data_IF_492744648256
#
_entry.id   IF_492744648256
#
_cell.length_a   1.000
_cell.length_b   1.000
_cell.length_c   1.000
_cell.angle_alpha   90.00
_cell.angle_beta   90.00
_cell.angle_gamma   90.00
#
_symmetry.space_group_name_H-M   'P 1'
#
loop_
_entity.id
_entity.type
_entity.pdbx_description
1 polymer ?
#
# COMPACT_ATOMS: atom_id res chain seq x y z
N UNK A 1 -9.50 20.49 -12.31
CA UNK A 1 -10.30 20.05 -11.19
C UNK A 1 -10.26 18.14 -11.32
N UNK A 2 -10.22 17.59 -10.13
CA UNK A 2 -9.99 16.39 -9.34
C UNK A 2 -11.20 15.66 -10.47
N UNK A 3 -10.97 14.41 -10.55
CA UNK A 3 -11.57 13.57 -11.19
C UNK A 3 -12.10 12.55 -10.68
N UNK A 4 -13.88 12.87 -10.31
CA UNK A 4 -14.60 12.22 -9.16
C UNK A 4 -14.94 11.26 -9.53
N UNK A 5 -14.91 9.68 -8.70
CA UNK A 5 -15.52 8.39 -9.05
C UNK A 5 -16.31 7.76 -8.79
N UNK A 6 -17.09 9.02 -7.88
CA UNK A 6 -18.73 8.73 -7.04
C UNK A 6 -18.59 9.26 -5.38
N UNK A 7 -19.84 9.49 -5.37
CA UNK A 7 -20.12 9.91 -3.78
C UNK A 7 -20.85 8.95 -3.00
N UNK A 8 -21.12 8.17 -2.14
CA UNK A 8 -22.03 7.42 -1.30
C UNK A 8 -21.85 7.64 0.18
N UNK A 9 -23.05 8.22 0.67
CA UNK A 9 -23.71 8.56 1.44
C UNK A 9 -22.45 9.47 2.38
N UNK A 10 -22.60 10.99 1.71
CA UNK A 10 -21.37 12.07 1.99
C UNK A 10 -20.10 12.02 1.96
N UNK A 11 -19.60 10.69 1.25
CA UNK A 11 -18.16 10.47 1.35
C UNK A 11 -17.86 10.17 -0.04
N UNK A 12 -17.14 11.19 -0.77
CA UNK A 12 -16.22 11.39 -2.37
C UNK A 12 -15.25 10.63 -2.58
N UNK A 13 -15.22 9.83 -3.38
CA UNK A 13 -14.15 9.53 -3.76
C UNK A 13 -13.61 10.05 -4.76
N UNK A 14 -12.22 10.31 -5.26
CA UNK A 14 -11.62 11.08 -6.35
C UNK A 14 -9.96 10.41 -6.67
N UNK A 15 -9.76 10.96 -7.59
CA UNK A 15 -8.12 10.81 -7.98
C UNK A 15 -7.81 12.13 -7.04
N UNK A 16 -6.40 11.92 -6.61
CA UNK A 16 -5.55 12.47 -5.93
C UNK A 16 -4.54 13.28 -6.97
N UNK A 17 -4.45 14.33 -5.98
CA UNK A 17 -3.47 15.41 -6.92
C UNK A 17 -2.29 15.98 -6.22
N UNK A 18 -1.37 16.61 -6.62
CA UNK A 18 -0.24 16.76 -6.04
C UNK A 18 -0.14 17.39 -4.92
N UNK A 19 -1.01 18.77 -5.15
CA UNK A 19 -1.54 19.56 -3.81
C UNK A 19 -2.36 19.31 -2.78
N UNK A 20 -2.54 18.13 -2.93
CA UNK A 20 -3.22 16.97 -1.86
C UNK A 20 -2.52 16.74 -0.76
N UNK A 21 -1.25 16.48 -1.50
CA UNK A 21 -0.16 15.75 -0.51
C UNK A 21 0.34 16.37 0.99
N UNK A 22 0.28 17.56 1.03
CA UNK A 22 0.54 17.83 2.20
C UNK A 22 -0.21 17.40 3.51
N UNK A 23 -1.82 17.56 2.98
CA UNK A 23 -2.86 16.80 3.81
C UNK A 23 -2.95 15.58 3.97
N UNK A 24 -2.30 14.72 3.09
CA UNK A 24 -2.50 13.25 2.78
C UNK A 24 -1.20 12.52 4.14
N UNK A 25 -0.49 13.50 4.24
CA UNK A 25 1.01 13.43 4.73
C UNK A 25 0.42 13.65 6.35
N UNK A 26 0.01 14.51 6.79
CA UNK A 26 -0.80 14.58 7.77
C UNK A 26 -1.49 13.31 7.79
N UNK A 27 -2.80 13.10 7.72
CA UNK A 27 -3.55 12.07 7.52
C UNK A 27 -2.88 11.05 7.38
N UNK A 28 -1.65 10.54 6.88
CA UNK A 28 -0.81 9.54 7.14
C UNK A 28 -0.23 9.55 8.22
N UNK A 29 0.26 10.51 8.88
CA UNK A 29 1.14 10.59 9.75
C UNK A 29 0.49 9.88 11.22
N UNK A 30 -1.08 10.36 11.06
CA UNK A 30 -1.94 9.98 12.54
C UNK A 30 -2.68 8.74 12.28
N UNK A 31 -2.60 8.19 10.91
CA UNK A 31 -3.32 7.01 11.12
C UNK A 31 -2.96 5.60 10.42
N UNK A 32 -1.88 5.85 9.99
CA UNK A 32 -1.15 4.96 9.03
C UNK A 32 -0.10 4.19 9.87
N UNK A 33 0.76 4.80 10.32
CA UNK A 33 2.09 4.32 10.63
C UNK A 33 2.69 3.74 11.93
N UNK A 34 1.62 4.26 12.48
CA UNK A 34 1.47 3.37 14.21
C UNK A 34 0.47 1.99 13.94
N UNK A 35 -0.37 2.00 13.18
CA UNK A 35 -1.14 0.66 13.00
C UNK A 35 -0.50 0.09 11.89
N UNK A 36 0.25 -0.04 10.94
CA UNK A 36 0.68 -0.52 10.15
C UNK A 36 1.89 -2.08 11.06
N UNK A 37 1.21 -2.76 10.35
CA UNK A 37 1.73 -4.13 11.12
C UNK A 37 3.11 -4.12 11.31
N UNK A 38 4.05 -4.17 10.20
CA UNK A 38 5.50 -3.88 10.28
C UNK A 38 6.10 -2.70 10.85
N UNK A 39 5.51 -1.40 10.86
CA UNK A 39 5.61 -0.02 11.68
C UNK A 39 5.90 -0.28 12.96
N UNK A 40 4.46 -0.96 13.36
CA UNK A 40 4.18 -1.10 15.10
C UNK A 40 5.21 -2.21 15.38
N UNK A 41 5.61 -2.87 15.00
CA UNK A 41 6.63 -4.20 15.20
C UNK A 41 8.27 -3.70 15.74
N UNK A 42 8.43 -2.64 15.20
CA UNK A 42 10.00 -2.25 15.03
C UNK A 42 9.91 -1.55 16.18
N UNK A 43 8.85 -0.73 16.65
CA UNK A 43 9.26 0.42 18.32
C UNK A 43 10.02 1.36 18.16
N UNK A 44 10.24 1.62 17.21
CA UNK A 44 10.98 3.18 16.06
C UNK A 44 10.18 4.27 15.94
N UNK A 45 10.44 5.27 16.02
CA UNK A 45 8.97 6.40 15.54
C UNK A 45 9.63 6.50 13.60
N UNK A 46 8.73 5.73 13.19
CA UNK A 46 8.96 5.47 11.61
C UNK A 46 8.45 6.93 10.89
N UNK A 47 7.97 7.86 11.93
CA UNK A 47 7.31 8.78 10.99
C UNK A 47 8.59 9.55 10.30
N UNK A 48 9.84 9.72 11.45
CA UNK A 48 10.61 10.93 10.83
C UNK A 48 12.04 9.68 10.15
N UNK A 49 12.31 8.69 9.74
CA UNK A 49 13.18 7.93 9.06
C UNK A 49 12.71 8.16 7.47
N UNK A 50 13.84 8.87 6.79
CA UNK A 50 13.42 8.66 5.49
C UNK A 50 12.65 9.70 4.81
N UNK A 51 11.91 10.78 5.57
CA UNK A 51 10.72 11.48 4.82
C UNK A 51 10.74 12.16 3.53
N UNK A 52 12.09 12.45 3.25
CA UNK A 52 11.59 13.01 2.29
C UNK A 52 12.49 12.17 0.70
N UNK A 53 12.82 11.46 0.90
CA UNK A 53 12.14 9.94 -0.13
C UNK A 53 11.07 9.39 -0.34
N UNK A 54 10.60 9.05 0.85
CA UNK A 54 8.99 9.08 0.74
C UNK A 54 7.95 9.75 0.14
N UNK A 55 8.29 10.81 0.38
CA UNK A 55 7.32 12.50 -0.50
C UNK A 55 8.00 12.00 -1.43
N UNK A 56 9.17 11.61 -2.12
CA UNK A 56 9.29 12.00 -3.70
C UNK A 56 8.77 10.78 -4.24
N UNK A 57 8.70 9.86 -3.97
CA UNK A 57 7.94 8.38 -4.08
C UNK A 57 6.51 8.64 -3.82
N UNK A 58 5.51 8.92 -3.31
CA UNK A 58 4.81 9.30 -3.34
C UNK A 58 3.99 10.12 -4.23
N UNK A 59 4.82 11.42 -4.75
CA UNK A 59 4.70 11.80 -5.03
C UNK A 59 4.61 11.87 -6.88
N UNK A 60 5.80 10.81 -7.09
CA UNK A 60 5.76 10.21 -8.34
C UNK A 60 4.61 9.40 -8.78
N UNK A 61 3.86 8.46 -7.42
CA UNK A 61 2.38 7.78 -8.15
C UNK A 61 1.37 8.66 -7.97
N UNK A 62 1.24 9.77 -7.29
CA UNK A 62 0.28 10.68 -7.58
C UNK A 62 0.25 11.06 -9.54
N UNK A 63 1.41 11.89 -9.76
CA UNK A 63 1.31 12.10 -10.64
C UNK A 63 1.09 11.16 -11.39
N UNK A 64 1.35 10.00 -11.91
CA UNK A 64 0.56 8.78 -12.64
C UNK A 64 -1.25 8.99 -12.37
N UNK A 65 -1.78 9.76 -11.46
CA UNK A 65 -3.54 9.81 -11.26
C UNK A 65 -3.92 8.05 -11.19
N UNK A 66 -3.14 7.50 -10.37
CA UNK A 66 -3.52 6.17 -9.82
C UNK A 66 -3.92 6.04 -8.61
N UNK A 67 -3.77 7.17 -7.91
CA UNK A 67 -3.95 7.35 -5.97
C UNK A 67 -5.49 7.55 -6.11
N UNK A 68 -5.81 7.50 -5.01
CA UNK A 68 -6.86 8.20 -4.13
C UNK A 68 -7.34 9.08 -3.33
N UNK A 69 -8.04 9.68 -3.11
CA UNK A 69 -8.61 10.12 -1.67
C UNK A 69 -10.21 10.36 -1.35
N UNK A 70 -10.72 9.40 -0.72
CA UNK A 70 -11.61 9.87 0.02
C UNK A 70 -12.14 11.06 1.14
N UNK A 71 -13.09 11.54 0.56
CA UNK A 71 -13.60 12.63 1.22
C UNK A 71 -14.43 13.01 2.38
N UNK A 72 -14.79 13.16 3.33
CA UNK A 72 -16.38 13.63 4.49
C UNK A 72 -16.89 14.91 3.54
N UNK A 73 -17.93 15.12 2.63
CA UNK A 73 -18.80 15.84 2.40
C UNK A 73 -19.18 16.67 3.13
N UNK A 74 -19.81 15.97 4.39
CA UNK A 74 -20.99 16.42 5.13
C UNK A 74 -20.03 17.21 6.42
N UNK A 75 -18.44 16.86 6.35
CA UNK A 75 -17.11 17.74 7.97
C UNK A 75 -16.30 18.07 6.73
N UNK A 76 -16.49 19.02 5.90
CA UNK A 76 -16.18 20.38 5.30
C UNK A 76 -14.38 19.75 4.21
N UNK A 77 -15.12 18.26 3.73
CA UNK A 77 -14.00 17.61 2.87
C UNK A 77 -13.00 17.39 3.97
N UNK A 78 -12.99 16.78 5.00
CA UNK A 78 -12.09 16.06 6.13
C UNK A 78 -11.33 14.92 5.23
N UNK A 79 -10.39 14.44 5.24
CA UNK A 79 -10.07 13.50 4.69
C UNK A 79 -10.22 12.23 5.24
N UNK A 80 -10.92 11.13 4.83
CA UNK A 80 -11.14 9.69 5.57
C UNK A 80 -10.83 8.51 5.10
N UNK A 81 -9.95 8.47 3.85
CA UNK A 81 -9.53 7.45 3.52
C UNK A 81 -8.63 7.95 2.07
N UNK A 82 -8.00 6.44 2.16
CA UNK A 82 -6.78 7.31 0.92
C UNK A 82 -6.23 5.89 -0.20
N UNK A 83 -5.77 6.03 -1.06
CA UNK A 83 -4.88 4.64 -1.55
C UNK A 83 -3.66 5.34 -2.32
N UNK A 84 -2.45 5.00 -2.02
CA UNK A 84 -1.48 5.31 -3.23
C UNK A 84 -0.66 3.95 -4.08
N UNK A 85 -1.41 4.20 -4.97
CA UNK A 85 -1.03 3.37 -5.82
C UNK A 85 -0.33 3.45 -7.38
N UNK A 86 1.07 2.53 -7.92
CA UNK A 86 1.32 3.36 -9.15
C UNK A 86 1.34 2.25 -10.27
N UNK A 87 2.36 2.68 -10.98
CA UNK A 87 2.84 1.53 -12.30
C UNK A 87 3.98 1.07 -11.46
N UNK A 88 4.34 -0.18 -11.60
CA UNK A 88 5.56 -1.27 -11.23
C UNK A 88 5.99 -1.85 -13.06
N UNK A 89 7.14 -2.06 -13.21
CA UNK A 89 7.46 -2.63 -14.48
C UNK A 89 8.58 -3.74 -13.97
N UNK A 90 9.07 -4.21 -14.96
CA UNK A 90 10.01 -5.63 -14.40
C UNK A 90 11.65 -5.06 -13.69
N UNK A 91 11.88 -4.28 -14.70
CA UNK A 91 13.08 -3.62 -13.99
C UNK A 91 13.03 -2.64 -12.75
N UNK A 92 12.17 -2.55 -12.16
CA UNK A 92 11.87 -2.20 -10.92
C UNK A 92 11.93 -3.40 -9.65
N UNK A 93 12.44 -4.41 -9.76
CA UNK A 93 12.48 -5.79 -9.25
C UNK A 93 13.47 -5.34 -8.42
N UNK A 94 14.84 -4.96 -9.59
CA UNK A 94 16.05 -5.09 -9.65
C UNK A 94 16.96 -3.76 -8.75
N UNK A 95 16.16 -2.48 -9.27
CA UNK A 95 15.97 -1.41 -8.78
C UNK A 95 15.36 -1.41 -6.74
N UNK A 96 14.89 -1.98 -6.59
CA UNK A 96 13.97 -1.66 -5.20
C UNK A 96 14.80 -2.53 -4.54
N UNK A 97 15.18 -3.62 -5.10
CA UNK A 97 16.53 -4.80 -4.54
C UNK A 97 17.65 -3.92 -3.78
N UNK A 98 18.33 -3.21 -5.00
CA UNK A 98 19.35 -2.15 -4.64
C UNK A 98 18.97 -0.95 -4.08
N UNK A 99 17.79 -0.41 -4.02
CA UNK A 99 17.80 1.09 -3.39
C UNK A 99 17.56 0.51 -1.58
N UNK A 100 17.23 -1.31 -1.22
CA UNK A 100 16.86 -1.81 -0.03
C UNK A 100 18.22 -1.46 0.74
N UNK A 101 19.00 -2.60 -0.05
CA UNK A 101 20.37 -2.70 -0.16
C UNK A 101 21.46 -1.64 0.57
N UNK A 102 20.98 -0.43 0.19
CA UNK A 102 21.72 1.16 0.28
C UNK A 102 21.07 1.40 1.34
N UNK A 103 19.74 1.15 1.87
CA UNK A 103 19.12 2.11 2.82
C UNK A 103 19.90 1.49 4.58
N UNK A 104 19.04 2.18 4.87
CA UNK A 104 19.89 2.08 6.87
C UNK A 104 19.26 1.14 6.96
N UNK A 105 19.77 0.43 8.44
CA UNK A 105 19.15 -0.70 8.87
C UNK A 105 18.13 -0.28 10.09
N UNK A 106 17.69 0.46 9.43
CA UNK A 106 16.15 1.16 10.54
C UNK A 106 14.93 0.20 10.01
N UNK A 107 13.63 0.54 10.36
CA UNK A 107 12.64 -0.41 10.05
C UNK A 107 12.20 -0.36 8.59
N UNK A 108 12.64 1.06 8.12
CA UNK A 108 12.29 0.72 6.86
C UNK A 108 12.85 0.57 6.05
N UNK A 109 14.57 0.26 6.08
CA UNK A 109 15.15 -0.62 5.43
C UNK A 109 15.20 -1.81 5.39
N UNK A 110 14.62 -2.58 6.95
CA UNK A 110 13.93 -3.66 6.99
C UNK A 110 12.93 -4.43 6.02
N UNK A 111 11.72 -3.60 5.73
CA UNK A 111 10.79 -3.62 5.36
C UNK A 111 11.33 -3.81 3.55
N UNK A 112 12.05 -2.65 3.18
CA UNK A 112 12.19 -2.53 2.06
C UNK A 112 13.11 -3.55 1.33
N UNK A 113 14.28 -4.59 2.30
CA UNK A 113 14.92 -5.72 1.90
C UNK A 113 13.78 -6.73 1.72
N UNK A 114 12.86 -7.05 2.94
CA UNK A 114 11.88 -8.38 2.91
C UNK A 114 10.59 -7.90 1.98
N UNK A 115 10.34 -6.43 1.45
CA UNK A 115 9.77 -6.86 0.22
C UNK A 115 10.26 -7.13 -0.73
N UNK A 116 11.62 -6.37 -1.11
CA UNK A 116 12.35 -6.66 -2.18
C UNK A 116 12.63 -8.31 -2.55
N UNK A 117 13.12 -9.12 -1.21
CA UNK A 117 13.23 -10.47 -1.40
C UNK A 117 11.83 -11.37 -2.17
N UNK A 118 10.54 -10.60 -1.31
CA UNK A 118 9.38 -11.46 -1.66
C UNK A 118 9.13 -11.16 -3.40
N UNK A 119 9.54 -9.64 -3.82
CA UNK A 119 9.06 -9.58 -5.62
C UNK A 119 10.14 -10.26 -6.22
N UNK A 120 10.88 -10.38 -5.83
CA UNK A 120 12.10 -11.32 -6.80
C UNK A 120 12.28 -12.75 -6.91
N UNK A 121 11.30 -13.40 -5.10
CA UNK A 121 11.33 -14.75 -5.18
C UNK A 121 9.72 -14.80 -6.01
N UNK A 122 8.83 -14.20 -6.12
CA UNK A 122 7.37 -14.28 -6.56
C UNK A 122 7.66 -13.88 -8.56
N UNK A 123 8.42 -13.60 -8.55
CA UNK A 123 8.70 -12.58 -10.08
C UNK A 123 6.99 -12.45 -10.80
N UNK A 124 6.03 -11.71 -10.19
CA UNK A 124 4.75 -11.67 -10.91
C UNK A 124 4.29 -11.54 -12.30
N UNK A 125 5.79 -10.60 -13.26
CA UNK A 125 6.13 -10.20 -14.09
C UNK A 125 6.43 -11.37 -14.94
N UNK A 126 7.26 -12.50 -14.61
CA UNK A 126 7.60 -13.43 -15.46
C UNK A 126 6.30 -14.91 -15.09
N UNK A 127 5.85 -14.71 -14.22
CA UNK A 127 4.63 -15.67 -13.70
C UNK A 127 3.18 -15.76 -14.76
N UNK A 128 2.83 -14.13 -15.27
CA UNK A 128 1.90 -13.69 -15.49
C UNK A 128 2.31 -13.73 -17.39
N UNK A 129 3.45 -13.07 -17.51
CA UNK A 129 3.48 -12.85 -18.44
C UNK A 129 3.12 -11.29 -18.83
N UNK A 130 3.74 -10.17 -18.00
CA UNK A 130 2.81 -9.21 -18.44
C UNK A 130 4.07 -8.06 -17.89
N UNK A 131 4.30 -6.86 -18.52
CA UNK A 131 5.10 -5.79 -18.70
C UNK A 131 5.00 -4.46 -17.59
N UNK A 132 3.78 -4.45 -17.33
CA UNK A 132 3.58 -3.57 -16.11
C UNK A 132 2.67 -4.29 -15.66
N UNK A 133 2.42 -3.67 -14.32
CA UNK A 133 1.23 -3.80 -13.39
C UNK A 133 0.79 -2.59 -12.41
N UNK A 134 -0.39 -2.66 -11.69
CA UNK A 134 -0.97 -1.53 -10.90
C UNK A 134 -0.77 -2.23 -9.47
N UNK A 135 0.61 -1.57 -8.81
CA UNK A 135 0.88 -1.74 -7.51
C UNK A 135 0.11 -0.58 -6.75
N UNK A 136 -0.98 -1.54 -5.77
CA UNK A 136 -1.39 -0.91 -4.52
C UNK A 136 -0.63 -0.98 -3.08
N UNK A 137 -0.14 -0.10 -3.08
CA UNK A 137 1.27 0.45 -1.95
C UNK A 137 0.97 0.64 -0.66
N UNK A 138 -0.43 1.49 -0.46
CA UNK A 138 -0.82 1.89 0.63
C UNK A 138 -2.49 2.09 0.38
N UNK A 139 -3.21 1.49 1.86
CA UNK A 139 -4.66 1.80 1.62
C UNK A 139 -4.68 2.05 3.09
N UNK A 140 -5.84 3.18 3.49
CA UNK A 140 -5.36 3.68 4.56
C UNK A 140 -7.39 4.55 4.48
N UNK A 141 -7.31 4.06 6.11
CA UNK A 141 -8.77 4.52 6.60
C UNK A 141 -8.91 4.82 7.43
N UNK A 142 -9.40 6.35 7.57
CA UNK A 142 -9.44 6.83 9.33
C UNK A 142 -9.96 6.23 10.37
N UNK A 143 -9.71 5.58 11.31
CA UNK A 143 -10.26 5.07 12.08
C UNK A 143 -11.73 5.09 12.75
N UNK A 144 -12.31 6.25 12.40
CA UNK A 144 -14.07 6.13 12.89
C UNK A 144 -14.37 5.89 11.94
N UNK A 145 -14.07 5.62 10.82
CA UNK A 145 -14.79 5.10 9.34
C UNK A 145 -14.10 4.00 8.99
N UNK A 146 -13.70 2.63 9.91
CA UNK A 146 -13.35 1.40 10.03
C UNK A 146 -14.44 0.32 10.05
N UNK A 147 -14.60 -0.41 9.54
CA UNK A 147 -15.99 -1.08 9.73
C UNK A 147 -17.09 -0.94 8.66
N UNK A 148 -16.46 0.14 8.24
CA UNK A 148 -17.85 0.92 7.23
C UNK A 148 -17.56 0.78 5.73
N UNK A 149 -16.53 -0.35 5.17
CA UNK A 149 -16.64 -0.56 3.99
C UNK A 149 -15.49 0.25 3.43
N UNK A 150 -15.66 1.09 3.61
CA UNK A 150 -14.81 2.24 2.82
C UNK A 150 -13.29 2.13 2.08
N UNK A 151 -13.07 1.49 3.49
CA UNK A 151 -11.65 0.61 2.31
C UNK A 151 -11.98 -0.41 0.98
N UNK A 152 -13.09 -1.19 0.93
CA UNK A 152 -13.44 -2.25 -0.27
C UNK A 152 -13.63 -1.27 -1.04
N UNK A 153 -14.50 -0.15 -0.82
CA UNK A 153 -14.79 1.15 -2.19
C UNK A 153 -13.67 1.60 -2.78
N UNK A 154 -12.73 2.00 -1.93
CA UNK A 154 -11.14 2.20 -2.38
C UNK A 154 -10.76 1.20 -3.16
N UNK A 155 -10.83 0.15 -2.75
CA UNK A 155 -10.07 -0.69 -3.33
C UNK A 155 -10.75 -1.56 -4.82
N UNK A 156 -11.84 -0.86 -4.58
CA UNK A 156 -12.82 -1.54 -6.12
C UNK A 156 -12.55 -0.20 -7.01
N UNK A 157 -12.90 0.82 -6.15
CA UNK A 157 -12.61 2.50 -7.51
C UNK A 157 -10.84 1.91 -7.94
N UNK A 158 -10.24 1.18 -7.03
CA UNK A 158 -8.39 1.34 -7.46
C UNK A 158 -8.55 0.49 -8.98
N UNK A 159 -9.41 -0.84 -8.89
CA UNK A 159 -9.27 -1.86 -9.88
C UNK A 159 -9.62 -1.08 -11.20
N UNK A 160 -11.22 -0.19 -10.78
CA UNK A 160 -11.87 0.54 -12.25
C UNK A 160 -10.77 1.72 -12.50
N UNK A 161 -10.04 2.37 -12.11
CA UNK A 161 -9.10 3.11 -12.42
C UNK A 161 -7.82 2.34 -13.01
N UNK A 162 -7.34 1.43 -12.74
CA UNK A 162 -6.79 0.31 -13.04
C UNK A 162 -7.43 0.21 -14.62
N UNK A 163 -8.34 -0.61 -14.81
CA UNK A 163 -9.21 -1.16 -15.99
C UNK A 163 -8.80 -0.01 -17.06
N UNK A 164 -9.15 1.25 -16.38
CA UNK A 164 -9.94 2.33 -17.49
C UNK A 164 -8.47 2.75 -18.03
N UNK A 165 -6.97 2.52 -17.44
CA UNK A 165 -5.49 3.07 -17.85
C UNK A 165 -4.83 1.76 -18.08
N UNK A 166 -5.57 0.55 -18.61
CA UNK A 166 -4.75 -0.56 -19.43
C UNK A 166 -3.94 -1.17 -18.67
N UNK A 167 -4.19 -1.22 -17.19
CA UNK A 167 -3.18 -1.94 -16.62
C UNK A 167 -3.97 -3.46 -16.37
N UNK A 168 -3.10 -4.65 -16.89
CA UNK A 168 -3.58 -6.13 -16.99
C UNK A 168 -3.80 -6.88 -15.83
N UNK A 169 -3.20 -5.88 -14.87
CA UNK A 169 -3.24 -6.59 -13.15
C UNK A 169 -3.08 -5.67 -12.29
N UNK A 170 -3.75 -5.76 -10.98
CA UNK A 170 -3.24 -5.35 -9.80
C UNK A 170 -3.02 -5.98 -8.58
N UNK A 171 -1.76 -5.76 -7.97
CA UNK A 171 -1.33 -6.27 -6.66
C UNK A 171 -1.21 -5.69 -5.56
N UNK A 172 -1.35 -6.02 -4.10
CA UNK A 172 -0.71 -5.56 -3.38
C UNK A 172 -0.04 -6.27 -2.18
N UNK A 173 0.73 -5.69 -1.65
CA UNK A 173 1.37 -6.39 -0.55
C UNK A 173 0.55 -6.45 0.81
N UNK A 174 0.05 -7.28 1.21
CA UNK A 174 -0.85 -7.08 2.68
C UNK A 174 -0.24 -7.47 4.17
N UNK A 175 0.49 -6.27 4.85
CA UNK A 175 0.85 -6.50 6.13
C UNK A 175 0.28 -7.23 6.85
N UNK A 176 -1.16 -6.38 6.53
CA UNK A 176 -2.43 -6.74 7.73
C UNK A 176 -3.08 -7.62 7.10
N UNK A 177 -3.97 -8.49 8.18
CA UNK A 177 -4.52 -9.33 7.82
C UNK A 177 -6.03 -9.09 7.65
N UNK A 178 -6.05 -7.57 7.91
CA UNK A 178 -7.96 -7.20 7.14
C UNK A 178 -7.82 -6.76 5.92
N UNK A 179 -6.28 -6.24 6.05
CA UNK A 179 -6.38 -5.84 4.51
C UNK A 179 -6.30 -6.82 3.45
N UNK A 180 -6.44 -8.19 3.65
CA UNK A 180 -5.61 -9.34 3.31
C UNK A 180 -7.24 -9.90 2.80
N UNK A 181 -7.84 -9.83 4.14
CA UNK A 181 -9.22 -10.24 4.07
C UNK A 181 -10.23 -9.18 3.00
N UNK A 182 -10.29 -8.23 3.15
CA UNK A 182 -10.78 -7.19 2.01
C UNK A 182 -10.30 -7.81 0.78
N UNK A 183 -9.53 -7.46 0.27
CA UNK A 183 -8.84 -7.48 -1.09
C UNK A 183 -9.38 -9.38 -1.53
N UNK A 184 -9.63 -10.08 -0.53
CA UNK A 184 -9.79 -11.54 -0.76
C UNK A 184 -11.29 -11.01 -1.17
N UNK A 185 -12.25 -10.62 -0.49
CA UNK A 185 -13.67 -10.23 -0.60
C UNK A 185 -13.77 -9.82 -1.57
N UNK A 186 -12.84 -8.91 -2.53
CA UNK A 186 -13.22 -8.28 -3.84
C UNK A 186 -12.78 -9.36 -5.08
N UNK A 187 -12.38 -10.61 -5.16
CA UNK A 187 -11.76 -11.23 -5.54
C UNK A 187 -10.52 -11.57 -6.14
N UNK A 188 -9.73 -10.56 -5.47
CA UNK A 188 -8.45 -10.81 -5.43
C UNK A 188 -7.53 -12.27 -4.69
N UNK A 189 -6.90 -12.77 -5.33
CA UNK A 189 -5.80 -14.57 -4.95
C UNK A 189 -4.98 -13.84 -4.30
N UNK A 190 -4.38 -15.05 -3.07
CA UNK A 190 -3.50 -14.90 -2.40
C UNK A 190 -2.93 -15.62 -3.35
N UNK A 191 -1.64 -15.39 -4.23
CA UNK A 191 -0.45 -16.26 -4.58
C UNK A 191 0.30 -16.22 -3.43
N UNK A 192 1.17 -15.67 -2.51
CA UNK A 192 1.90 -15.94 -1.77
C UNK A 192 1.92 -15.83 -0.31
N UNK A 193 2.26 -16.33 0.67
CA UNK A 193 2.28 -15.76 2.15
C UNK A 193 3.80 -16.09 2.71
N UNK A 194 3.93 -14.98 3.76
CA UNK A 194 5.66 -15.62 4.47
C UNK A 194 5.11 -15.05 5.72
N UNK A 195 4.82 -16.15 6.83
CA UNK A 195 4.92 -15.70 8.34
C UNK A 195 5.91 -15.16 8.72
N UNK A 196 5.75 -13.66 9.59
CA UNK A 196 6.70 -12.75 10.27
C UNK A 196 7.70 -13.67 11.26
N UNK A 197 7.39 -14.66 11.85
CA UNK A 197 7.78 -16.10 12.87
C UNK A 197 9.15 -16.47 12.02
N UNK A 198 8.69 -16.54 10.86
CA UNK A 198 9.79 -17.23 10.04
C UNK A 198 11.22 -16.31 9.23
N UNK A 199 10.76 -14.80 9.10
CA UNK A 199 11.62 -13.86 8.88
C UNK A 199 12.59 -13.57 9.69
N UNK A 200 13.36 -14.10 9.30
CA UNK A 200 14.83 -13.98 10.49
C UNK A 200 16.29 -12.94 10.50
N UNK A 201 16.48 -12.45 10.84
CA UNK A 201 17.93 -12.05 10.79
C UNK A 201 18.98 -12.82 10.74
N UNK A 202 20.82 -12.65 10.14
CA UNK A 202 21.45 -13.19 10.22
C UNK A 202 21.95 -13.57 11.46
N UNK A 203 21.38 -12.89 12.67
CA UNK A 203 20.98 -14.04 13.95
C UNK A 203 20.39 -14.95 14.47
N UNK A 204 19.25 -15.01 13.32
CA UNK A 204 18.40 -15.98 13.95
C UNK A 204 17.21 -15.42 14.52
N UNK A 205 16.96 -14.05 14.59
CA UNK A 205 16.32 -13.57 15.50
C UNK A 205 14.76 -12.98 14.18
N UNK A 206 13.71 -13.18 14.93
CA UNK A 206 12.67 -12.42 14.09
C UNK A 206 12.60 -11.43 13.86
N UNK A 207 12.41 -10.40 12.73
CA UNK A 207 12.44 -9.10 12.08
C UNK A 207 11.49 -8.44 13.09
N UNK A 208 9.98 -9.16 12.45
CA UNK A 208 9.17 -8.45 12.57
C UNK A 208 7.79 -9.25 14.13
N UNK A 209 7.41 -8.48 14.59
CA UNK A 209 6.79 -9.10 15.59
C UNK A 209 5.21 -8.41 15.83
N UNK A 210 4.24 -8.19 14.71
CA UNK A 210 3.36 -7.34 15.27
C UNK A 210 2.57 -8.61 16.01
N UNK A 211 1.25 -7.54 16.08
CA UNK A 211 0.41 -8.24 17.36
C UNK A 211 -0.54 -8.97 16.55
N UNK A 212 -1.24 -9.76 17.10
CA UNK A 212 -2.47 -10.43 16.77
C UNK A 212 -3.83 -9.70 16.28
N UNK A 213 -4.30 -10.08 15.33
CA UNK A 213 -4.19 -10.93 14.29
C UNK A 213 -2.88 -11.32 12.93
N UNK A 214 -2.06 -10.38 13.03
CA UNK A 214 -1.14 -9.87 11.94
C UNK A 214 0.00 -10.78 11.73
N UNK A 215 0.19 -11.76 11.24
CA UNK A 215 0.56 -13.17 11.38
C UNK A 215 1.50 -13.70 10.25
N UNK A 216 0.91 -13.02 8.92
CA UNK A 216 1.80 -12.97 7.96
C UNK A 216 1.79 -11.55 6.49
N UNK A 217 2.62 -11.76 5.89
CA UNK A 217 2.55 -10.74 4.58
C UNK A 217 1.69 -11.73 3.96
N UNK A 218 1.10 -11.13 3.03
CA UNK A 218 0.20 -11.98 2.08
C UNK A 218 0.12 -11.07 0.48
N UNK A 219 1.03 -11.50 -0.23
CA UNK A 219 0.68 -11.11 -2.05
C UNK A 219 -0.70 -11.49 -2.49
N UNK A 220 -1.40 -10.61 -2.50
CA UNK A 220 -2.82 -10.79 -3.38
C UNK A 220 -2.63 -9.80 -4.63
N UNK A 221 -3.27 -10.63 -5.88
CA UNK A 221 -3.35 -10.29 -6.99
C UNK A 221 -4.64 -10.42 -7.85
N UNK A 222 -4.79 -9.73 -8.31
CA UNK A 222 -6.45 -9.61 -9.67
C UNK A 222 -6.04 -9.26 -10.84
N UNK A 223 -6.65 -9.90 -11.93
CA UNK A 223 -6.25 -9.64 -13.20
C UNK A 223 -7.29 -8.26 -13.62
N UNK A 224 -7.36 -7.30 -14.64
CA UNK A 224 -8.17 -6.25 -14.48
C UNK A 224 -8.88 -6.08 -15.81
#
# INVERSE_FOLDING_TARGET
MATELGSQSGILIRIMSVEDYKQVKIFMGGNFYNGEPLCASSGEDVQKCHEKENDEYHISMIEQGTCLLAVDENNGGRIVGLVLAGCQVPSDLEKHRKEADEMEQNTWGRIAVFLSEIERKVNIFERYGVSKLLYSHITNVDASMRGKGLGARLAAALMEVGRSKGFPMMVAYCSSFYSARQKQALGMECIYEHAYADYKDANGQVVFKPAAPHTHLRLMVIKL
#
